data_IF_390996032683
#
_entry.id   IF_390996032683
#
_cell.length_a   1.000
_cell.length_b   1.000
_cell.length_c   1.000
_cell.angle_alpha   90.00
_cell.angle_beta   90.00
_cell.angle_gamma   90.00
#
_symmetry.space_group_name_H-M   'P 1'
#
loop_
_entity.id
_entity.type
_entity.pdbx_description
1 polymer ?
#
# COMPACT_ATOMS: atom_id res chain seq x y z
N UNK A 1 61.87 2.75 30.28
CA UNK A 1 61.39 4.10 29.97
C UNK A 1 60.65 4.00 28.17
N UNK A 2 59.14 3.69 28.33
CA UNK A 2 58.13 3.28 26.99
C UNK A 2 58.05 4.39 25.69
N UNK A 3 58.18 3.37 24.80
CA UNK A 3 57.99 4.68 23.39
C UNK A 3 56.82 3.92 23.07
N UNK A 4 56.09 4.44 22.57
CA UNK A 4 55.72 4.72 21.05
C UNK A 4 53.69 4.06 20.77
N UNK A 5 52.78 4.91 20.89
CA UNK A 5 51.73 5.33 19.89
C UNK A 5 50.97 4.28 19.44
N UNK A 6 49.77 3.82 19.28
CA UNK A 6 48.94 3.82 18.07
C UNK A 6 47.05 3.89 18.81
N UNK A 7 46.68 4.66 18.14
CA UNK A 7 45.27 4.78 18.07
C UNK A 7 44.27 3.65 17.16
N UNK A 8 42.93 3.12 18.06
CA UNK A 8 41.78 2.95 17.28
C UNK A 8 40.57 3.27 17.37
N UNK A 9 39.58 3.91 16.14
CA UNK A 9 38.27 3.99 16.18
C UNK A 9 37.95 3.17 16.39
N UNK A 10 36.53 4.49 17.55
CA UNK A 10 35.42 3.88 17.88
C UNK A 10 34.37 3.86 17.14
N UNK A 11 33.43 2.88 16.66
CA UNK A 11 32.74 2.35 16.39
C UNK A 11 32.32 2.32 14.73
N UNK A 12 31.94 1.58 14.10
CA UNK A 12 30.72 1.12 12.75
C UNK A 12 29.71 1.47 12.93
N UNK A 13 29.21 2.35 12.88
CA UNK A 13 27.92 2.29 13.05
C UNK A 13 27.64 1.60 11.32
N UNK A 14 27.06 0.39 12.17
CA UNK A 14 25.89 -0.73 11.43
C UNK A 14 24.88 -0.20 11.09
N UNK A 15 24.47 0.99 9.93
CA UNK A 15 23.06 0.90 9.78
C UNK A 15 23.11 -0.42 8.92
N UNK A 16 22.05 -1.23 9.87
CA UNK A 16 21.22 -2.36 9.39
C UNK A 16 20.46 -1.77 9.03
N UNK A 17 20.72 -2.09 7.18
CA UNK A 17 19.52 -2.17 6.42
C UNK A 17 18.33 -2.86 6.92
N UNK A 18 17.06 -2.00 7.08
CA UNK A 18 15.79 -2.77 7.60
C UNK A 18 15.59 -3.40 6.85
N UNK A 19 15.84 -4.68 6.23
CA UNK A 19 15.60 -5.48 5.59
C UNK A 19 13.94 -5.74 6.01
N UNK A 20 13.01 -4.77 5.85
CA UNK A 20 11.36 -4.71 5.51
C UNK A 20 11.00 -5.88 4.59
N UNK A 21 10.71 -6.96 4.73
CA UNK A 21 10.44 -8.13 3.84
C UNK A 21 8.93 -7.77 4.17
N UNK A 22 9.00 -7.38 2.55
CA UNK A 22 7.48 -7.33 2.05
C UNK A 22 6.66 -8.44 2.66
N UNK A 23 5.52 -7.60 3.51
CA UNK A 23 4.75 -9.16 4.22
C UNK A 23 3.66 -8.87 3.63
N UNK A 24 2.94 -9.93 2.33
CA UNK A 24 2.51 -9.73 1.77
C UNK A 24 0.88 -10.59 2.71
N UNK A 25 0.14 -9.85 2.53
CA UNK A 25 -0.97 -10.14 3.05
C UNK A 25 -2.65 -10.38 2.20
N UNK A 26 -2.68 -11.72 1.81
CA UNK A 26 -3.81 -12.22 1.03
C UNK A 26 -5.18 -11.41 1.42
N UNK A 27 -5.78 -10.73 0.62
CA UNK A 27 -7.05 -9.88 0.84
C UNK A 27 -8.17 -10.20 -0.11
N UNK A 28 -7.68 -11.07 -1.01
CA UNK A 28 -8.76 -11.23 -1.84
C UNK A 28 -8.43 -12.87 -3.05
N UNK A 29 -9.77 -13.69 -3.23
CA UNK A 29 -9.83 -14.57 -4.58
C UNK A 29 -10.63 -13.63 -5.57
N UNK A 30 -10.28 -14.34 -6.48
CA UNK A 30 -11.36 -13.76 -7.63
C UNK A 30 -11.10 -14.99 -8.34
N UNK A 31 -12.67 -15.71 -8.05
CA UNK A 31 -12.68 -16.85 -9.12
C UNK A 31 -13.07 -16.99 -10.41
N UNK A 32 -13.33 -15.74 -11.15
CA UNK A 32 -13.42 -16.11 -12.43
C UNK A 32 -12.14 -16.28 -13.55
N UNK A 33 -11.26 -15.63 -13.05
CA UNK A 33 -10.01 -15.74 -13.23
C UNK A 33 -8.79 -16.56 -12.60
N UNK A 34 -9.58 -17.26 -11.17
CA UNK A 34 -8.66 -17.99 -10.45
C UNK A 34 -7.44 -17.27 -10.05
N UNK A 35 -7.30 -15.77 -9.41
CA UNK A 35 -6.58 -14.98 -9.24
C UNK A 35 -6.25 -14.68 -7.61
N UNK A 36 -5.51 -14.77 -6.70
CA UNK A 36 -5.00 -14.44 -5.54
C UNK A 36 -4.63 -13.16 -5.66
N UNK A 37 -5.38 -11.75 -4.43
CA UNK A 37 -4.39 -10.50 -4.41
C UNK A 37 -3.62 -10.69 -3.48
N UNK A 38 -2.72 -10.17 -2.92
CA UNK A 38 -2.12 -10.29 -1.93
C UNK A 38 -1.20 -8.78 -2.12
N UNK A 39 -2.31 -8.27 -0.49
CA UNK A 39 -1.42 -6.55 -0.45
C UNK A 39 -0.13 -6.50 -0.05
N UNK A 40 0.98 -5.87 -0.37
CA UNK A 40 2.11 -5.60 0.37
C UNK A 40 1.82 -4.50 1.54
N UNK A 41 1.68 -5.05 2.68
CA UNK A 41 1.45 -4.43 3.73
C UNK A 41 2.30 -3.05 4.24
N UNK A 42 3.62 -3.35 3.70
CA UNK A 42 4.23 -2.21 4.06
C UNK A 42 4.57 -1.36 3.32
N UNK A 43 3.72 -0.97 1.81
CA UNK A 43 3.81 -0.14 0.95
C UNK A 43 2.79 0.48 1.28
N UNK A 44 1.76 0.48 2.52
CA UNK A 44 0.28 1.33 2.53
C UNK A 44 0.63 2.38 3.16
N UNK A 45 1.14 3.94 2.22
CA UNK A 45 0.76 4.97 2.92
C UNK A 45 -0.37 5.86 2.40
N UNK A 46 -0.95 6.14 3.65
CA UNK A 46 -1.92 7.41 3.49
C UNK A 46 -1.47 8.88 3.96
N UNK A 47 -2.17 9.82 3.52
CA UNK A 47 -1.48 11.54 3.46
C UNK A 47 -3.43 11.99 3.35
N UNK A 48 -2.74 13.21 3.44
CA UNK A 48 -3.92 14.36 3.52
C UNK A 48 -3.53 15.35 2.66
N UNK A 49 -3.63 15.66 1.46
CA UNK A 49 -3.10 16.78 0.43
C UNK A 49 -3.79 18.29 1.52
N UNK A 50 -2.97 19.30 0.96
CA UNK A 50 -3.37 20.99 1.97
C UNK A 50 -4.84 21.29 1.21
N UNK A 51 -5.54 20.41 -0.04
CA UNK A 51 -6.78 20.63 -0.89
C UNK A 51 -7.39 19.85 0.23
N UNK A 52 -7.57 19.42 1.59
CA UNK A 52 -8.30 18.39 1.91
C UNK A 52 -8.77 17.06 1.20
N UNK A 53 -7.92 16.52 -0.01
CA UNK A 53 -7.84 15.32 -0.12
C UNK A 53 -7.04 14.40 0.02
N UNK A 54 -7.77 13.24 1.06
CA UNK A 54 -6.98 12.40 1.49
C UNK A 54 -6.97 11.55 0.40
N UNK A 55 -6.19 10.49 0.86
CA UNK A 55 -5.39 9.56 -0.47
C UNK A 55 -4.52 8.91 0.11
N UNK A 56 -4.75 7.22 -0.22
CA UNK A 56 -3.75 6.41 0.38
C UNK A 56 -2.97 5.43 -1.16
N UNK A 57 -1.83 4.66 -0.86
CA UNK A 57 -1.23 4.18 -1.81
C UNK A 57 -0.98 2.80 -1.50
N UNK A 58 -1.16 1.96 -2.60
CA UNK A 58 -0.95 0.24 -1.62
C UNK A 58 -0.65 -0.59 -3.05
N UNK A 59 0.40 -1.31 -2.81
CA UNK A 59 1.44 -2.39 -3.81
C UNK A 59 1.06 -3.60 -3.57
N UNK A 60 -0.07 -4.17 -4.73
CA UNK A 60 -0.57 -5.60 -4.84
C UNK A 60 0.03 -6.85 -5.84
N UNK A 61 0.14 -7.97 -5.31
CA UNK A 61 0.73 -8.94 -5.95
C UNK A 61 -0.73 -9.54 -6.71
N UNK A 62 -1.06 -10.19 -8.00
CA UNK A 62 -1.51 -11.18 -8.36
C UNK A 62 -0.86 -12.06 -8.42
N UNK A 63 -1.53 -13.10 -8.14
CA UNK A 63 -0.87 -14.35 -7.67
C UNK A 63 -1.68 -15.13 -8.53
N UNK A 64 -1.39 -16.35 -9.88
CA UNK A 64 -2.05 -17.44 -10.00
C UNK A 64 -1.46 -18.91 -9.71
N UNK A 65 -1.66 -19.53 -10.17
CA UNK A 65 -0.94 -21.57 -10.23
C UNK A 65 0.36 -20.80 -8.99
N UNK A 66 0.25 -19.80 -7.48
CA UNK A 66 1.73 -19.91 -6.82
C UNK A 66 2.78 -18.76 -7.65
N UNK A 67 2.48 -18.26 -8.77
CA UNK A 67 3.37 -17.64 -9.35
C UNK A 67 2.89 -15.85 -9.13
N UNK A 68 3.58 -14.93 -9.05
CA UNK A 68 3.12 -13.57 -9.08
C UNK A 68 2.95 -13.60 -11.04
N UNK A 69 1.73 -13.25 -11.45
CA UNK A 69 1.18 -12.60 -12.79
C UNK A 69 1.38 -10.76 -13.35
N UNK A 70 1.18 -10.01 -11.97
CA UNK A 70 1.59 -9.37 -11.96
C UNK A 70 1.83 -8.29 -10.54
N UNK A 71 2.07 -6.96 -10.46
CA UNK A 71 2.45 -6.21 -9.43
C UNK A 71 1.29 -5.05 -9.98
N UNK A 72 0.67 -4.29 -9.10
CA UNK A 72 -0.34 -3.15 -9.70
C UNK A 72 0.04 -2.53 -8.48
N UNK A 73 0.28 -1.28 -8.75
CA UNK A 73 0.22 -0.30 -7.21
C UNK A 73 -1.46 1.15 -7.53
N UNK A 74 -1.92 0.90 -6.45
CA UNK A 74 -3.02 1.53 -6.56
C UNK A 74 -2.88 2.78 -5.86
N UNK A 75 -3.22 4.08 -6.16
CA UNK A 75 -4.07 5.03 -5.83
C UNK A 75 -5.61 5.04 -5.61
N UNK A 76 -5.75 5.26 -3.69
CA UNK A 76 -6.97 5.67 -3.51
C UNK A 76 -7.25 7.27 -3.33
N UNK A 77 -8.22 7.39 -3.35
CA UNK A 77 -7.80 9.32 -3.40
C UNK A 77 -9.78 9.97 -3.40
N UNK A 78 -10.18 10.38 -2.60
CA UNK A 78 -11.27 11.16 -1.94
C UNK A 78 -11.00 12.32 -2.10
N UNK A 79 -12.10 13.35 -2.69
CA UNK A 79 -12.34 15.07 -2.76
C UNK A 79 -13.23 15.26 -1.45
N UNK A 80 -12.67 15.49 -0.16
CA UNK A 80 -13.60 16.36 0.94
C UNK A 80 -15.05 15.27 0.94
N UNK A 81 -16.04 15.64 0.14
CA UNK A 81 -17.34 14.81 0.64
C UNK A 81 -17.51 14.32 -0.53
N UNK A 82 -16.90 13.31 -1.92
CA UNK A 82 -16.97 13.28 -3.12
C UNK A 82 -17.00 11.16 -2.55
N UNK A 83 -17.43 10.56 -3.11
CA UNK A 83 -16.95 9.53 -2.99
C UNK A 83 -15.63 8.87 -3.29
N UNK A 84 -14.91 7.59 -2.47
CA UNK A 84 -13.68 7.11 -3.40
C UNK A 84 -13.40 6.78 -4.01
N UNK A 85 -12.10 7.07 -5.22
CA UNK A 85 -12.33 6.87 -6.44
C UNK A 85 -10.45 5.41 -6.20
N UNK A 86 -10.54 5.21 -7.11
CA UNK A 86 -9.31 4.80 -6.99
C UNK A 86 -8.89 4.69 -8.59
N UNK A 87 -7.56 4.79 -8.40
CA UNK A 87 -6.22 4.85 -10.23
C UNK A 87 -5.44 3.94 -9.76
N UNK A 88 -4.72 3.05 -11.16
CA UNK A 88 -3.46 1.93 -11.05
C UNK A 88 -2.73 1.81 -12.19
N UNK A 89 -1.64 2.06 -11.87
CA UNK A 89 -0.43 2.24 -13.40
C UNK A 89 -0.69 1.36 -14.45
N UNK A 90 -1.81 0.44 -14.31
CA UNK A 90 -2.41 -0.23 -15.54
C UNK A 90 -3.28 0.36 -15.83
N UNK A 91 -3.62 1.48 -15.84
CA UNK A 91 -5.31 2.26 -16.24
C UNK A 91 -4.60 3.22 -17.22
N UNK A 92 -5.05 3.47 -18.35
CA UNK A 92 -5.15 4.43 -18.92
C UNK A 92 -4.96 5.88 -18.11
N UNK A 93 -3.94 6.92 -18.59
CA UNK A 93 -4.05 8.09 -17.68
C UNK A 93 -4.84 9.01 -17.61
N UNK A 94 -4.80 9.29 -15.94
CA UNK A 94 -6.41 10.57 -15.40
C UNK A 94 -7.50 9.72 -15.24
N UNK A 95 -7.81 8.61 -15.56
CA UNK A 95 -8.98 8.01 -15.52
C UNK A 95 -9.31 7.42 -13.79
N UNK A 96 -9.93 7.62 -12.88
CA UNK A 96 -10.47 7.03 -11.72
C UNK A 96 -11.71 6.47 -11.87
N UNK A 97 -12.11 5.33 -11.09
CA UNK A 97 -12.80 4.37 -10.65
C UNK A 97 -13.35 4.65 -9.46
N UNK A 98 -14.87 4.26 -9.49
CA UNK A 98 -15.37 4.49 -8.23
C UNK A 98 -15.17 3.67 -7.32
N UNK A 99 -14.67 3.29 -5.97
CA UNK A 99 -14.72 2.12 -4.97
C UNK A 99 -15.84 1.85 -5.11
N UNK A 100 -16.23 0.14 -5.12
CA UNK A 100 -17.24 -0.35 -5.20
C UNK A 100 -17.34 -0.80 -3.36
N UNK A 101 -18.38 -0.91 -3.17
CA UNK A 101 -18.64 -1.71 -1.22
C UNK A 101 -18.48 -2.96 -1.72
N UNK A 102 -17.52 -3.41 -0.04
CA UNK A 102 -17.37 -4.73 -0.21
C UNK A 102 -16.13 -4.73 -1.03
N UNK A 103 -15.19 -3.94 -1.21
CA UNK A 103 -13.88 -4.43 -1.34
C UNK A 103 -12.43 -4.68 -0.75
N UNK A 104 -12.50 -5.76 -0.64
CA UNK A 104 -11.22 -6.21 0.24
C UNK A 104 -10.24 -5.54 0.81
N UNK A 105 -9.82 -4.91 -0.35
CA UNK A 105 -8.35 -4.56 -0.70
C UNK A 105 -8.59 -2.98 -0.04
N UNK A 106 -9.90 -2.47 -0.47
CA UNK A 106 -9.93 -0.90 0.42
C UNK A 106 -9.94 -0.98 1.77
N UNK A 107 -10.87 -1.88 1.96
CA UNK A 107 -11.24 -2.19 3.85
C UNK A 107 -10.14 -2.60 4.37
N UNK A 108 -9.45 -3.50 3.64
CA UNK A 108 -8.08 -3.59 4.47
C UNK A 108 -7.23 -2.35 4.48
N UNK A 109 -6.83 -2.20 3.36
CA UNK A 109 -6.07 -0.65 4.05
C UNK A 109 -6.63 0.65 4.73
N UNK A 110 -7.77 0.38 4.63
CA UNK A 110 -8.01 1.36 6.09
C UNK A 110 -8.50 1.13 7.34
N UNK A 111 -8.57 -0.09 7.68
CA UNK A 111 -8.09 -1.04 8.67
C UNK A 111 -6.54 -0.42 9.49
N UNK A 112 -6.08 -0.60 8.19
CA UNK A 112 -4.42 -0.69 8.47
C UNK A 112 -3.93 0.94 8.89
N UNK A 113 -4.69 1.54 8.04
CA UNK A 113 -4.53 3.19 8.22
C UNK A 113 -5.33 3.95 9.42
N UNK A 114 -6.07 2.61 10.01
CA UNK A 114 -7.02 3.36 11.18
C UNK A 114 -8.44 4.46 10.70
N UNK A 115 -8.04 4.47 9.50
CA UNK A 115 -9.36 5.51 9.00
C UNK A 115 -10.67 5.08 8.85
N UNK A 116 -11.52 5.80 9.26
CA UNK A 116 -13.06 5.89 8.79
C UNK A 116 -13.94 6.07 7.57
N UNK A 117 -14.62 4.84 6.79
CA UNK A 117 -15.31 5.33 5.90
C UNK A 117 -16.89 5.06 6.53
N UNK A 118 -17.94 5.64 5.66
CA UNK A 118 -19.10 5.28 5.38
C UNK A 118 -19.56 4.41 4.26
N UNK A 119 -20.90 4.39 3.83
CA UNK A 119 -21.56 3.55 3.07
C UNK A 119 -22.69 4.52 3.02
N UNK A 120 -22.67 5.27 1.63
CA UNK A 120 -23.82 5.65 1.47
C UNK A 120 -23.99 5.34 -0.15
N UNK A 121 -25.62 5.24 -0.22
CA UNK A 121 -26.13 4.37 -1.99
C UNK A 121 -25.12 3.96 -2.81
N UNK A 122 -24.80 2.71 -2.23
CA UNK A 122 -24.08 1.77 -2.77
C UNK A 122 -22.30 2.27 -2.80
N UNK A 123 -22.11 3.21 -2.05
CA UNK A 123 -20.22 4.17 -2.49
C UNK A 123 -19.96 4.12 -0.94
N UNK A 124 -18.73 3.51 -1.21
CA UNK A 124 -17.55 4.38 0.16
C UNK A 124 -17.63 6.25 0.19
N UNK A 125 -18.02 6.94 0.78
CA UNK A 125 -17.06 8.32 1.55
C UNK A 125 -16.54 7.87 3.05
#
# INVERSE_FOLDING_TARGET
>A
MKRIIFAVMFVVALSVAQTCAARDVWVAHWDSEGIDVYADDNSIRGDVAQSGTRYFKVTTKFVRGGKVQQVVNWTFSKHRDDMWRYETNTMSGGHTTVVIPRSPLFEFCMGKLGWSYRIVDMWYY
#
